data_IF_656212003130
#
_entry.id   IF_656212003130
#
_cell.length_a   1.000
_cell.length_b   1.000
_cell.length_c   1.000
_cell.angle_alpha   90.00
_cell.angle_beta   90.00
_cell.angle_gamma   90.00
#
_symmetry.space_group_name_H-M   'P 1'
#
loop_
_entity.id
_entity.type
_entity.pdbx_description
1 polymer ?
#
# COMPACT_ATOMS: atom_id res chain seq x y z
N UNK A 1 -3.02 -45.05 11.83
CA UNK A 1 -2.14 -43.90 11.37
C UNK A 1 -3.01 -42.80 10.97
N UNK A 2 -3.38 -41.65 11.27
CA UNK A 2 -3.81 -40.30 10.77
C UNK A 2 -3.21 -39.98 10.01
N UNK A 3 -3.53 -40.08 8.70
CA UNK A 3 -2.72 -39.41 7.72
C UNK A 3 -3.65 -38.12 7.29
N UNK A 4 -2.21 -36.58 7.44
CA UNK A 4 -3.15 -35.32 7.10
C UNK A 4 -2.73 -34.86 5.64
N UNK A 5 -3.87 -34.73 4.41
CA UNK A 5 -3.06 -34.16 3.35
C UNK A 5 -3.68 -33.14 3.03
N UNK A 6 -2.72 -31.94 3.17
CA UNK A 6 -2.89 -30.72 2.81
C UNK A 6 -3.24 -30.57 1.03
N UNK A 7 -4.56 -29.79 1.14
CA UNK A 7 -4.99 -29.62 -0.53
C UNK A 7 -3.89 -28.71 -1.27
N UNK A 8 -3.65 -29.45 -2.53
CA UNK A 8 -2.83 -28.63 -3.42
C UNK A 8 -2.76 -27.11 -3.67
N UNK A 9 -3.82 -26.27 -3.43
CA UNK A 9 -3.92 -24.66 -3.73
C UNK A 9 -2.78 -24.63 -2.60
N UNK A 10 -3.03 -25.08 -1.71
CA UNK A 10 -2.23 -24.53 0.03
C UNK A 10 -0.26 -25.38 0.02
N UNK A 11 -0.22 -25.63 -0.60
CA UNK A 11 0.97 -26.39 -1.04
C UNK A 11 1.58 -25.41 -1.96
N UNK A 12 1.03 -25.15 -2.97
CA UNK A 12 1.61 -24.25 -4.05
C UNK A 12 1.45 -22.99 -3.37
N UNK A 13 0.52 -22.04 -2.45
CA UNK A 13 0.89 -21.05 -1.93
C UNK A 13 2.16 -20.93 -0.74
N UNK A 14 2.24 -21.74 -0.12
CA UNK A 14 3.61 -22.04 0.80
C UNK A 14 5.04 -22.03 -0.12
N UNK A 15 5.07 -22.63 -0.98
CA UNK A 15 5.93 -22.87 -1.80
C UNK A 15 6.21 -21.41 -2.92
N UNK A 16 4.88 -20.53 -3.31
CA UNK A 16 5.27 -19.76 -3.96
C UNK A 16 6.02 -18.47 -2.34
N UNK A 17 5.16 -18.62 -1.14
CA UNK A 17 5.57 -17.68 -0.05
C UNK A 17 7.01 -18.43 0.19
N UNK A 18 8.02 -18.86 -0.05
CA UNK A 18 9.22 -19.44 0.21
C UNK A 18 9.99 -19.07 -0.34
N UNK A 19 9.69 -19.49 -1.99
CA UNK A 19 10.50 -18.66 -3.47
C UNK A 19 10.58 -17.11 -2.54
N UNK A 20 9.43 -16.42 -2.49
CA UNK A 20 9.79 -15.64 -2.13
C UNK A 20 10.22 -14.42 -1.59
N UNK A 21 10.05 -15.44 -0.10
CA UNK A 21 10.82 -14.80 1.15
C UNK A 21 12.47 -15.51 0.62
N UNK A 22 12.63 -16.04 -0.10
CA UNK A 22 14.43 -16.79 -0.47
C UNK A 22 14.81 -15.22 -1.56
N UNK A 23 14.50 -15.16 -1.86
CA UNK A 23 14.95 -14.02 -3.33
C UNK A 23 14.43 -12.52 -2.43
N UNK A 24 14.30 -12.37 -1.98
CA UNK A 24 13.87 -11.16 -1.15
C UNK A 24 13.92 -10.89 -0.11
N UNK A 25 14.47 -9.57 0.83
CA UNK A 25 14.43 -8.91 2.19
C UNK A 25 13.17 -8.73 3.10
N UNK A 26 12.15 -9.64 2.74
CA UNK A 26 10.92 -9.73 3.22
C UNK A 26 10.75 -10.52 4.78
N UNK A 27 9.90 -9.85 5.61
CA UNK A 27 9.71 -10.65 7.00
C UNK A 27 8.71 -11.97 7.04
N UNK A 28 7.76 -11.59 5.97
CA UNK A 28 6.53 -12.60 5.54
C UNK A 28 6.05 -12.11 4.07
N UNK A 29 5.66 -13.35 3.44
CA UNK A 29 5.42 -13.50 2.65
C UNK A 29 3.63 -14.80 2.75
N UNK A 30 2.29 -13.58 2.77
CA UNK A 30 0.78 -14.43 2.43
C UNK A 30 0.25 -14.68 1.55
N UNK A 31 0.49 -15.71 0.95
CA UNK A 31 -0.18 -16.00 -0.38
C UNK A 31 -1.96 -16.69 -0.26
N UNK A 32 -2.64 -16.07 -0.68
CA UNK A 32 -3.86 -16.44 -0.90
C UNK A 32 -4.07 -17.25 -2.13
N UNK A 33 -5.18 -18.53 -1.97
CA UNK A 33 -5.06 -18.95 -2.84
C UNK A 33 -6.26 -18.77 -3.54
N UNK A 34 -5.90 -18.84 -4.85
CA UNK A 34 -6.87 -18.55 -6.25
C UNK A 34 -8.13 -19.66 -6.89
N UNK A 35 -8.96 -19.32 -6.76
CA UNK A 35 -9.57 -20.42 -7.41
C UNK A 35 -9.94 -19.76 -8.70
N UNK A 36 -9.97 -20.53 -9.83
CA UNK A 36 -10.15 -20.32 -11.50
C UNK A 36 -11.46 -19.98 -11.52
N UNK A 37 -12.62 -19.60 -10.81
CA UNK A 37 -13.89 -19.33 -10.97
C UNK A 37 -14.32 -17.69 -10.00
N UNK A 38 -12.58 -17.44 -9.29
CA UNK A 38 -13.08 -16.02 -8.36
C UNK A 38 -12.95 -15.39 -9.77
N UNK A 39 -13.81 -14.16 -9.62
CA UNK A 39 -13.38 -12.66 -9.78
C UNK A 39 -12.42 -11.79 -9.27
N UNK A 40 -11.84 -10.67 -9.96
CA UNK A 40 -11.20 -9.91 -9.16
C UNK A 40 -11.42 -8.79 -8.25
N UNK A 41 -12.69 -8.95 -7.95
CA UNK A 41 -13.15 -8.35 -6.90
C UNK A 41 -13.39 -9.29 -5.55
N UNK A 42 -13.42 -10.72 -5.86
CA UNK A 42 -13.77 -11.73 -4.77
C UNK A 42 -12.30 -11.99 -4.40
N UNK A 43 -10.96 -12.09 -5.45
CA UNK A 43 -9.77 -12.30 -4.90
C UNK A 43 -9.01 -10.98 -4.28
N UNK A 44 -9.57 -9.66 -4.36
CA UNK A 44 -9.01 -8.05 -3.44
C UNK A 44 -10.03 -8.44 -2.08
N UNK A 45 -10.99 -8.71 -2.37
CA UNK A 45 -11.53 -8.98 -0.54
C UNK A 45 -10.93 -9.58 -0.48
N UNK A 46 -10.58 -11.24 -0.30
CA UNK A 46 -10.05 -12.16 0.35
C UNK A 46 -8.82 -11.91 0.94
N UNK A 47 -7.48 -11.37 -0.15
CA UNK A 47 -6.47 -10.32 0.29
C UNK A 47 -6.74 -9.32 1.01
N UNK A 48 -7.56 -8.51 0.56
CA UNK A 48 -7.69 -7.48 1.91
C UNK A 48 -8.73 -8.42 3.45
N UNK A 49 -9.55 -8.70 3.28
CA UNK A 49 -9.43 -10.20 4.57
C UNK A 49 -8.20 -10.42 5.40
N UNK A 50 -7.30 -11.05 4.55
CA UNK A 50 -6.09 -11.30 5.78
C UNK A 50 -5.07 -10.37 5.82
N UNK A 51 -5.31 -9.46 5.23
CA UNK A 51 -4.66 -7.79 5.38
C UNK A 51 -5.07 -7.19 6.54
N UNK A 52 -6.60 -7.38 6.61
CA UNK A 52 -6.81 -6.84 7.98
C UNK A 52 -6.51 -7.90 9.09
N UNK A 53 -6.74 -8.74 9.14
CA UNK A 53 -6.29 -10.29 10.31
C UNK A 53 -5.13 -9.54 10.76
N UNK A 54 -3.68 -9.70 9.46
CA UNK A 54 -2.50 -9.39 9.67
C UNK A 54 -2.53 -8.23 10.14
N UNK A 55 -2.80 -6.83 9.68
CA UNK A 55 -2.91 -5.50 10.39
C UNK A 55 -3.48 -6.07 12.18
N UNK A 56 -4.17 -6.49 12.58
CA UNK A 56 -4.74 -6.41 13.52
C UNK A 56 -3.97 -7.23 14.66
N UNK A 57 -3.58 -8.25 14.35
CA UNK A 57 -2.39 -9.05 15.15
C UNK A 57 -0.89 -8.39 15.44
N UNK A 58 -0.42 -7.60 14.23
CA UNK A 58 0.97 -7.29 14.22
C UNK A 58 1.40 -5.65 15.39
N UNK A 59 0.13 -5.14 15.32
CA UNK A 59 -0.06 -3.81 15.74
C UNK A 59 0.16 -4.01 17.39
N UNK A 60 1.12 -3.30 17.90
CA UNK A 60 0.97 -3.34 19.90
C UNK A 60 0.02 -1.76 19.63
N UNK A 61 0.12 -2.33 21.48
CA UNK A 61 -0.30 -1.09 22.08
C UNK A 61 0.77 0.65 21.82
N UNK A 62 0.17 1.54 21.52
CA UNK A 62 0.73 2.64 21.18
C UNK A 62 1.84 2.92 19.93
N UNK A 63 1.13 1.86 19.18
CA UNK A 63 1.86 2.60 17.71
C UNK A 63 1.20 3.12 17.35
N UNK A 64 2.20 4.10 15.93
CA UNK A 64 1.96 4.77 15.10
C UNK A 64 1.34 4.41 13.68
N UNK A 65 0.38 4.34 13.94
CA UNK A 65 0.35 3.27 12.21
C UNK A 65 -0.19 4.28 11.03
N UNK A 66 0.95 3.93 9.81
CA UNK A 66 0.68 4.79 8.57
C UNK A 66 -0.50 4.21 7.57
N UNK A 67 -1.46 4.88 7.17
CA UNK A 67 -2.57 4.44 6.75
C UNK A 67 -2.52 4.72 4.97
N UNK A 68 -2.21 4.31 4.35
CA UNK A 68 -2.84 4.31 2.34
C UNK A 68 -3.86 4.73 2.36
N UNK A 69 -4.55 5.06 0.90
CA UNK A 69 -5.78 5.16 -0.10
C UNK A 69 -5.59 3.85 -0.74
N UNK A 70 -7.24 3.76 -1.13
CA UNK A 70 -6.80 2.64 -2.63
C UNK A 70 -8.02 1.74 -2.51
N UNK A 71 -8.92 1.09 -3.15
CA UNK A 71 -9.20 0.10 -3.46
C UNK A 71 -9.52 -1.04 -2.02
N UNK A 72 -7.91 -1.66 -2.36
CA UNK A 72 -7.66 -2.84 -1.96
C UNK A 72 -7.69 -2.07 -0.12
N UNK A 73 -7.25 -0.93 0.34
CA UNK A 73 -7.30 -0.26 1.50
C UNK A 73 -8.72 0.14 2.40
N UNK A 74 -9.70 0.28 0.93
CA UNK A 74 -10.82 0.60 1.91
C UNK A 74 -11.85 -1.18 1.83
N UNK A 75 -11.43 -2.26 1.07
CA UNK A 75 -12.10 -3.60 2.03
C UNK A 75 -11.48 -3.96 2.73
N UNK A 76 -10.07 -3.72 2.87
CA UNK A 76 -9.41 -4.00 4.38
C UNK A 76 -10.33 -3.33 5.86
N UNK A 77 -10.25 -2.44 5.70
CA UNK A 77 -10.87 -1.40 6.58
C UNK A 77 -12.57 -2.17 6.74
N UNK A 78 -13.07 -2.08 5.62
CA UNK A 78 -14.56 -2.53 5.89
C UNK A 78 -14.95 -3.94 6.49
N UNK A 79 -13.95 -4.91 6.39
CA UNK A 79 -13.47 -5.95 6.77
C UNK A 79 -12.63 -6.22 8.58
N UNK A 80 -12.23 -5.25 9.02
CA UNK A 80 -11.85 -4.95 10.35
C UNK A 80 -13.04 -5.54 11.57
N UNK A 81 -12.65 -6.14 12.20
CA UNK A 81 -13.25 -6.66 13.69
C UNK A 81 -13.19 -5.47 14.11
N UNK A 82 -13.85 -5.40 14.90
CA UNK A 82 -13.84 -4.34 16.26
C UNK A 82 -13.00 -5.17 17.03
N UNK A 83 -12.50 -4.75 17.78
CA UNK A 83 -11.05 -5.90 18.88
C UNK A 83 -11.16 -4.61 19.99
N UNK A 84 -10.50 -5.70 21.11
CA UNK A 84 -10.20 -4.65 22.37
C UNK A 84 -9.28 -3.45 21.92
N UNK A 85 -9.81 -2.20 22.24
CA UNK A 85 -9.04 -1.03 21.67
C UNK A 85 -7.89 -0.82 22.59
N UNK A 86 -6.79 -0.23 22.08
CA UNK A 86 -5.72 0.20 21.92
C UNK A 86 -5.35 1.83 21.85
N UNK A 87 -4.66 2.30 22.53
CA UNK A 87 -4.30 3.83 22.92
C UNK A 87 -3.04 3.74 21.55
N UNK A 88 -3.95 3.74 20.42
CA UNK A 88 -2.82 3.70 18.81
C UNK A 88 -3.04 5.09 18.41
N UNK A 89 -2.00 5.58 17.47
CA UNK A 89 -2.20 7.06 16.78
C UNK A 89 -2.49 6.04 15.06
N UNK A 90 -3.50 6.84 14.25
CA UNK A 90 -3.37 6.95 12.99
C UNK A 90 -3.07 8.12 12.35
N UNK A 91 -2.08 7.59 11.40
CA UNK A 91 -1.86 9.20 10.49
C UNK A 91 -2.12 8.59 9.10
N UNK A 92 -3.04 9.80 8.01
CA UNK A 92 -2.51 9.45 6.89
C UNK A 92 -1.10 9.54 6.11
N UNK A 93 -0.73 8.79 5.17
CA UNK A 93 0.89 8.93 4.97
C UNK A 93 0.45 10.25 3.59
N UNK A 94 -0.42 10.46 3.04
CA UNK A 94 -0.63 11.45 2.13
C UNK A 94 -1.76 12.33 2.38
N UNK A 95 -1.97 13.57 1.56
CA UNK A 95 -3.32 14.47 1.63
C UNK A 95 -4.27 13.25 0.26
N UNK A 96 -5.39 14.13 0.52
CA UNK A 96 -6.50 13.58 -0.50
C UNK A 96 -6.61 13.75 -1.33
N UNK A 97 -7.41 12.80 -2.21
CA UNK A 97 -7.60 12.36 -3.45
C UNK A 97 -9.11 13.10 -3.89
N UNK A 98 -9.32 14.37 -4.48
CA UNK A 98 -10.29 14.64 -5.03
C UNK A 98 -11.10 13.79 -5.78
N UNK A 99 -12.47 13.75 -5.25
CA UNK A 99 -13.33 12.76 -6.55
C UNK A 99 -12.97 11.39 -6.20
N UNK A 100 -12.47 10.55 -5.15
CA UNK A 100 -12.08 9.84 -5.06
C UNK A 100 -13.44 8.53 -4.60
N UNK A 101 -13.63 7.54 -5.70
CA UNK A 101 -14.86 6.43 -5.66
C UNK A 101 -14.59 5.84 -3.84
N UNK A 102 -13.54 5.57 -3.84
CA UNK A 102 -13.00 4.46 -2.54
C UNK A 102 -12.85 4.94 -1.28
N UNK A 103 -13.71 6.62 -0.76
CA UNK A 103 -13.79 6.82 0.32
C UNK A 103 -12.02 7.62 0.52
N UNK A 104 -11.71 8.95 0.92
CA UNK A 104 -10.91 9.77 0.65
C UNK A 104 -10.14 9.01 2.39
N UNK A 105 -8.81 9.03 1.62
CA UNK A 105 -7.85 8.45 3.45
C UNK A 105 -7.75 9.30 4.61
N UNK A 106 -8.44 10.44 5.08
CA UNK A 106 -9.29 10.86 5.75
C UNK A 106 -10.25 10.40 6.63
N UNK A 107 -10.73 9.84 5.46
CA UNK A 107 -12.55 8.54 5.77
C UNK A 107 -11.71 7.31 6.36
N UNK A 108 -11.24 6.69 5.92
CA UNK A 108 -10.05 5.70 6.23
C UNK A 108 -9.72 5.30 7.24
N UNK A 109 -8.78 6.68 7.84
CA UNK A 109 -7.88 6.77 9.04
C UNK A 109 -9.06 6.93 10.27
N UNK A 110 -10.10 7.61 9.84
CA UNK A 110 -11.52 7.84 10.57
C UNK A 110 -11.45 6.29 10.63
N UNK A 111 -12.18 5.27 10.08
CA UNK A 111 -12.98 4.55 9.98
C UNK A 111 -12.05 3.21 11.01
N UNK A 112 -10.82 3.17 10.56
CA UNK A 112 -9.64 2.27 11.27
C UNK A 112 -9.67 2.31 12.64
N UNK A 113 -9.29 3.89 13.05
CA UNK A 113 -9.24 4.34 14.35
C UNK A 113 -10.04 4.02 15.27
N UNK A 114 -11.45 4.13 14.74
CA UNK A 114 -13.10 3.45 15.26
C UNK A 114 -12.76 1.65 15.74
N UNK A 115 -12.63 1.44 14.95
CA UNK A 115 -12.86 -0.01 14.64
C UNK A 115 -11.56 -0.52 15.79
N UNK A 116 -10.25 -0.17 16.05
CA UNK A 116 -9.45 -0.63 16.65
C UNK A 116 -9.05 -0.10 17.89
N UNK A 117 -9.71 1.42 18.01
CA UNK A 117 -9.01 2.45 19.08
C UNK A 117 -7.90 3.49 18.78
N UNK A 118 -7.79 4.43 19.52
CA UNK A 118 -7.00 5.52 19.17
C UNK A 118 -7.42 6.72 18.13
N UNK A 119 -5.91 7.79 18.19
CA UNK A 119 -6.41 8.61 17.82
C UNK A 119 -6.46 8.89 16.48
N UNK A 120 -6.67 9.57 15.68
CA UNK A 120 -6.27 10.41 14.04
C UNK A 120 -5.96 11.36 13.78
N UNK A 121 -4.89 11.65 12.82
CA UNK A 121 -4.28 12.86 12.38
C UNK A 121 -4.48 12.27 11.26
N UNK A 122 -5.03 13.41 9.96
CA UNK A 122 -5.21 13.47 8.65
C UNK A 122 -4.50 15.09 8.31
N UNK A 123 -3.99 14.81 6.89
CA UNK A 123 -3.81 16.15 6.12
C UNK A 123 -5.08 16.59 5.67
N UNK A 124 -5.82 17.74 6.49
CA UNK A 124 -6.83 18.53 5.39
C UNK A 124 -6.95 19.01 4.08
N UNK A 125 -5.99 18.39 3.07
CA UNK A 125 -5.68 19.39 1.42
C UNK A 125 -5.86 18.01 0.80
N UNK A 126 -5.60 18.10 -0.66
CA UNK A 126 -5.42 17.48 -1.62
C UNK A 126 -3.98 16.95 -1.32
N UNK A 127 -3.34 15.84 -1.67
CA UNK A 127 -2.16 15.47 -1.96
C UNK A 127 -1.55 16.26 -3.06
N UNK A 128 -1.61 16.09 -3.75
CA UNK A 128 -1.06 17.22 -5.43
C UNK A 128 -1.99 18.66 -5.18
N UNK A 129 -0.68 19.10 -4.70
CA UNK A 129 -0.15 20.77 -4.96
C UNK A 129 -0.46 21.40 -6.23
N UNK A 130 -0.22 22.59 -6.38
CA UNK A 130 0.06 23.49 -7.74
C UNK A 130 1.29 23.65 -7.81
N UNK A 131 2.34 23.88 -6.58
CA UNK A 131 3.78 23.97 -6.83
C UNK A 131 4.79 23.34 -5.22
N UNK A 132 5.82 23.35 -5.69
CA UNK A 132 6.69 23.17 -4.46
C UNK A 132 6.38 24.18 -3.12
N UNK A 133 6.76 25.42 -3.65
CA UNK A 133 6.09 26.21 -2.71
C UNK A 133 5.20 26.07 -1.85
N UNK A 134 3.68 25.97 -2.21
CA UNK A 134 2.95 25.59 -1.79
C UNK A 134 2.61 24.61 -0.86
N UNK A 135 3.60 23.25 -1.42
CA UNK A 135 3.47 22.34 -0.57
C UNK A 135 4.47 22.50 0.57
N UNK A 136 5.67 23.39 0.32
CA UNK A 136 6.62 23.98 1.26
C UNK A 136 6.13 24.52 2.68
N UNK A 137 5.21 25.63 1.75
CA UNK A 137 4.10 26.73 2.98
C UNK A 137 3.40 25.71 4.05
N UNK A 138 2.70 24.71 3.21
CA UNK A 138 1.62 23.71 4.09
C UNK A 138 2.50 22.71 4.88
N UNK A 139 3.61 22.50 4.76
CA UNK A 139 4.30 21.45 5.68
C UNK A 139 4.76 22.51 6.85
N UNK A 140 5.24 23.94 6.58
CA UNK A 140 5.75 24.40 7.76
C UNK A 140 4.52 25.28 8.52
N UNK A 141 3.24 24.88 8.24
CA UNK A 141 1.83 25.44 9.50
C UNK A 141 2.17 24.60 10.55
N UNK A 142 2.34 25.36 11.72
CA UNK A 142 2.07 24.75 12.66
C UNK A 142 1.13 23.52 13.14
N UNK A 143 -0.10 23.62 12.55
CA UNK A 143 -1.46 22.30 12.65
C UNK A 143 -0.67 21.31 11.93
N UNK A 144 0.21 21.40 10.79
CA UNK A 144 0.75 20.59 10.11
C UNK A 144 2.20 19.59 10.32
N UNK A 145 3.01 20.37 11.32
CA UNK A 145 4.21 20.13 12.19
C UNK A 145 3.57 18.69 12.75
N UNK A 146 2.28 18.67 13.64
CA UNK A 146 2.36 17.78 14.48
C UNK A 146 2.45 16.41 13.51
N UNK A 147 1.68 16.30 12.03
CA UNK A 147 1.13 15.48 11.65
C UNK A 147 3.02 15.08 10.50
N UNK A 148 3.69 16.18 10.18
CA UNK A 148 5.10 15.70 9.70
C UNK A 148 5.50 15.06 10.75
N UNK A 149 5.77 15.58 12.02
CA UNK A 149 6.60 14.34 13.28
C UNK A 149 5.98 12.73 13.20
N UNK A 150 4.62 12.92 12.88
CA UNK A 150 4.25 11.35 13.21
C UNK A 150 4.03 10.85 12.34
N UNK A 151 4.78 11.01 11.13
CA UNK A 151 5.00 10.06 9.76
C UNK A 151 6.59 9.43 10.07
N UNK A 152 7.19 10.53 10.77
CA UNK A 152 8.67 10.18 11.36
C UNK A 152 8.75 8.64 12.09
N UNK A 153 7.50 8.72 12.93
CA UNK A 153 6.97 7.52 14.03
C UNK A 153 6.73 6.99 13.77
N UNK A 154 6.38 6.61 12.41
CA UNK A 154 5.56 5.17 11.97
C UNK A 154 6.15 3.87 12.62
N UNK A 155 5.28 3.12 13.25
CA UNK A 155 6.60 1.64 13.47
C UNK A 155 5.51 0.47 12.56
N UNK A 156 4.63 0.90 11.92
CA UNK A 156 3.51 0.00 11.03
C UNK A 156 3.10 0.85 9.74
N UNK A 157 3.38 0.49 8.45
CA UNK A 157 1.89 0.91 7.62
C UNK A 157 1.41 -0.18 6.86
N UNK A 158 0.28 0.44 6.05
CA UNK A 158 -0.20 -0.50 5.62
C UNK A 158 -1.04 0.65 4.12
N UNK A 159 -0.40 -0.41 2.95
CA UNK A 159 -0.86 -0.01 1.52
C UNK A 159 -1.04 -1.00 0.75
N UNK A 160 -1.63 -0.32 -0.44
CA UNK A 160 -2.27 -0.82 -1.95
C UNK A 160 -0.64 -0.32 -2.89
N UNK A 161 -0.65 -1.03 -3.80
CA UNK A 161 -0.12 0.02 -5.18
C UNK A 161 -1.07 0.39 -6.44
N UNK A 162 -0.32 0.93 -7.17
CA UNK A 162 -0.48 1.16 -8.40
C UNK A 162 -0.08 0.63 -9.50
N UNK A 163 -0.29 0.24 -10.43
CA UNK A 163 -0.05 -0.60 -11.28
C UNK A 163 0.12 0.79 -12.87
N UNK A 164 1.63 0.90 -13.47
CA UNK A 164 1.73 1.94 -14.51
C UNK A 164 2.53 1.02 -15.65
N UNK A 165 3.15 0.00 -15.50
CA UNK A 165 3.80 -1.21 -16.44
C UNK A 165 3.38 -2.11 -16.32
N UNK A 166 3.32 -3.41 -17.25
CA UNK A 166 3.21 -2.76 -18.53
C UNK A 166 1.04 -2.14 -18.78
N UNK A 167 0.51 -2.79 -17.44
CA UNK A 167 -0.89 -2.36 -17.76
C UNK A 167 -1.13 -1.33 -16.92
N UNK A 168 -1.82 -0.31 -16.94
CA UNK A 168 -2.35 0.73 -16.10
C UNK A 168 -3.29 0.28 -15.39
N UNK A 169 -3.26 -0.24 -14.28
CA UNK A 169 -4.47 -0.53 -13.11
C UNK A 169 -4.14 0.41 -12.09
N UNK A 170 -3.69 1.75 -12.02
CA UNK A 170 -4.31 2.47 -10.80
C UNK A 170 -5.28 3.55 -10.72
N UNK A 171 -5.74 3.52 -9.28
CA UNK A 171 -6.70 4.60 -9.06
C UNK A 171 -6.82 5.75 -9.92
N UNK A 172 -5.36 6.27 -9.30
CA UNK A 172 -5.04 7.87 -9.74
C UNK A 172 -5.07 7.96 -11.68
N UNK A 173 -5.77 7.33 -12.27
CA UNK A 173 -5.80 7.38 -13.97
C UNK A 173 -7.41 7.17 -13.85
N UNK A 174 -8.37 7.03 -13.06
CA UNK A 174 -9.81 7.34 -13.06
C UNK A 174 -10.70 8.35 -12.49
N UNK A 175 -9.83 8.93 -11.82
CA UNK A 175 -10.31 10.33 -10.88
C UNK A 175 -9.94 11.33 -11.36
N UNK A 176 -8.87 11.55 -12.51
CA UNK A 176 -8.57 12.72 -13.03
C UNK A 176 -7.74 13.43 -12.21
N UNK A 177 -7.25 12.76 -11.19
CA UNK A 177 -6.30 13.03 -10.54
C UNK A 177 -4.69 13.30 -11.15
N UNK A 178 -4.22 12.09 -12.50
CA UNK A 178 -3.54 12.21 -13.56
C UNK A 178 -4.08 12.83 -15.01
N UNK A 179 -3.27 14.04 -15.54
CA UNK A 179 -3.55 14.09 -16.80
C UNK A 179 -3.18 13.13 -17.53
N UNK A 180 -3.60 13.03 -19.00
CA UNK A 180 -3.33 12.35 -19.98
C UNK A 180 -1.46 12.48 -20.38
N UNK A 181 -1.25 13.86 -19.92
CA UNK A 181 -0.10 14.57 -20.30
C UNK A 181 0.85 13.97 -19.16
N UNK A 182 0.57 14.00 -17.99
CA UNK A 182 1.25 13.70 -16.65
C UNK A 182 1.52 11.74 -16.91
N UNK A 183 0.62 11.21 -17.39
CA UNK A 183 0.82 9.71 -17.44
C UNK A 183 1.76 9.53 -18.61
N UNK A 184 1.63 10.06 -19.93
CA UNK A 184 2.83 10.36 -21.09
C UNK A 184 3.73 10.76 -20.33
N UNK A 185 4.53 11.42 -19.31
CA UNK A 185 5.77 11.78 -18.96
C UNK A 185 5.87 10.28 -17.68
N UNK A 186 5.14 10.28 -17.24
CA UNK A 186 5.45 8.76 -16.12
C UNK A 186 5.70 7.44 -16.76
N UNK A 187 5.29 7.61 -17.82
CA UNK A 187 5.26 5.84 -19.09
C UNK A 187 7.17 6.47 -19.33
N UNK A 188 7.20 8.17 -19.98
CA UNK A 188 8.26 8.70 -20.93
C UNK A 188 9.56 8.02 -19.60
N UNK A 189 9.60 8.26 -18.00
CA UNK A 189 10.54 8.45 -17.32
C UNK A 189 10.18 7.00 -16.71
N UNK A 190 10.41 6.00 -17.53
CA UNK A 190 9.88 4.35 -17.08
C UNK A 190 9.47 4.05 -15.76
N UNK A 191 7.97 5.15 -15.51
CA UNK A 191 7.48 4.55 -14.23
C UNK A 191 6.88 3.37 -14.02
N UNK A 192 6.88 2.12 -13.26
CA UNK A 192 6.25 0.89 -13.06
C UNK A 192 5.34 0.84 -12.33
N UNK A 193 5.17 1.75 -11.43
CA UNK A 193 4.17 1.92 -10.53
C UNK A 193 4.02 3.25 -9.26
N UNK A 194 2.86 3.14 -8.91
CA UNK A 194 3.07 4.26 -7.50
C UNK A 194 3.09 3.57 -6.05
N UNK A 195 3.27 3.80 -4.94
CA UNK A 195 2.98 3.17 -3.62
C UNK A 195 3.43 4.66 -3.04
N UNK A 196 1.80 5.31 -2.06
CA UNK A 196 1.53 6.18 -1.34
C UNK A 196 1.68 7.81 -2.29
N UNK A 197 0.87 7.61 -3.82
CA UNK A 197 1.51 8.74 -4.49
C UNK A 197 2.89 8.66 -4.74
N UNK A 198 3.55 8.03 -4.52
CA UNK A 198 5.21 8.29 -4.86
C UNK A 198 5.55 7.22 -6.04
N UNK A 199 6.26 7.90 -7.04
CA UNK A 199 6.05 6.98 -8.64
C UNK A 199 7.17 6.33 -8.79
N UNK A 200 7.50 5.37 -8.46
CA UNK A 200 9.19 4.39 -8.92
C UNK A 200 8.94 3.43 -9.95
N UNK A 201 10.21 3.00 -10.28
CA UNK A 201 11.24 2.56 -11.82
C UNK A 201 11.07 1.04 -11.30
N UNK A 202 11.50 0.52 -11.98
CA UNK A 202 11.79 -1.52 -12.04
C UNK A 202 12.86 -1.45 -10.94
N UNK A 203 13.28 -0.93 -10.06
CA UNK A 203 14.19 -1.14 -9.06
C UNK A 203 13.75 -0.45 -8.07
N UNK A 204 12.46 -0.07 -7.58
CA UNK A 204 12.13 0.84 -6.62
C UNK A 204 12.32 1.54 -6.22
N UNK A 205 13.54 2.61 -7.09
CA UNK A 205 13.78 3.61 -6.42
C UNK A 205 13.26 4.93 -7.62
N UNK A 206 12.30 6.11 -6.77
CA UNK A 206 11.72 7.23 -6.91
C UNK A 206 12.09 7.84 -7.74
N UNK A 207 11.17 7.95 -9.20
CA UNK A 207 11.11 8.99 -10.15
C UNK A 207 11.24 10.22 -10.30
N UNK A 208 12.27 10.66 -10.31
CA UNK A 208 12.23 12.39 -10.94
C UNK A 208 11.33 13.18 -12.11
N UNK A 209 10.21 12.98 -11.33
CA UNK A 209 8.65 13.76 -11.98
C UNK A 209 8.88 14.98 -11.34
N UNK A 210 7.85 15.84 -12.14
CA UNK A 210 7.19 16.92 -11.78
C UNK A 210 6.22 16.73 -10.61
N UNK A 211 5.64 15.95 -10.66
CA UNK A 211 4.54 15.38 -9.58
C UNK A 211 5.17 15.06 -8.32
N UNK A 212 6.38 14.83 -8.15
CA UNK A 212 7.72 14.32 -6.34
C UNK A 212 7.47 15.68 -6.18
N UNK A 213 7.92 16.51 -6.89
CA UNK A 213 8.27 17.88 -5.76
C UNK A 213 6.64 18.41 -5.33
N UNK A 214 6.05 18.31 -5.55
CA UNK A 214 4.16 18.75 -5.10
C UNK A 214 3.45 17.86 -5.25
N UNK A 215 3.66 17.12 -4.37
CA UNK A 215 2.70 15.79 -4.01
C UNK A 215 3.10 15.68 -2.54
N UNK A 216 1.53 15.96 -1.78
CA UNK A 216 1.91 15.65 -0.44
C UNK A 216 1.71 14.65 0.09
N UNK A 217 2.70 13.31 0.65
CA UNK A 217 3.12 12.29 0.78
C UNK A 217 4.23 11.97 1.58
N UNK A 218 4.13 10.85 2.66
CA UNK A 218 5.44 10.52 2.96
C UNK A 218 6.71 10.23 2.03
N UNK A 219 7.59 10.85 2.08
CA UNK A 219 9.01 10.42 1.22
C UNK A 219 9.57 9.00 1.21
N UNK A 220 10.44 8.94 0.70
CA UNK A 220 10.89 6.94 0.25
C UNK A 220 11.90 7.26 1.65
N UNK A 221 12.44 8.06 1.71
CA UNK A 221 13.64 8.22 2.94
C UNK A 221 12.76 7.59 4.14
N UNK A 222 11.91 7.97 4.81
CA UNK A 222 10.92 8.71 5.64
C UNK A 222 10.33 6.77 5.58
N UNK A 223 9.29 6.61 4.78
CA UNK A 223 8.99 5.19 4.15
C UNK A 223 9.95 3.92 4.23
N UNK A 224 10.79 3.85 3.90
CA UNK A 224 11.69 2.48 4.04
C UNK A 224 12.38 2.70 5.58
N UNK A 225 12.61 3.76 6.20
CA UNK A 225 12.75 3.27 7.76
C UNK A 225 11.83 3.05 8.63
N UNK A 226 10.20 2.61 8.58
CA UNK A 226 9.44 2.34 8.58
C UNK A 226 9.61 0.77 9.19
N UNK A 227 8.98 0.55 10.39
CA UNK A 227 9.90 -0.83 11.30
C UNK A 227 8.94 -2.24 10.17
N UNK A 228 7.66 -1.78 9.91
CA UNK A 228 7.00 -2.98 9.55
C UNK A 228 6.65 -2.41 8.10
N UNK A 229 6.70 -2.55 7.00
CA UNK A 229 5.82 -1.96 5.70
C UNK A 229 5.10 -3.39 5.47
N UNK A 230 3.81 -3.22 5.54
CA UNK A 230 2.88 -3.98 4.64
C UNK A 230 2.18 -3.83 3.56
N UNK A 231 2.72 -4.42 2.25
CA UNK A 231 1.83 -4.50 1.08
C UNK A 231 0.74 -4.98 0.43
N UNK A 232 -0.47 -4.79 0.16
CA UNK A 232 -1.60 -5.72 -0.06
C UNK A 232 -1.72 -5.54 -1.16
N UNK A 233 -1.93 -6.50 -2.14
CA UNK A 233 -2.29 -6.27 -3.36
C UNK A 233 -2.92 -7.46 -3.92
N UNK A 234 -3.39 -7.52 -5.03
CA UNK A 234 -4.13 -8.31 -5.78
C UNK A 234 -4.34 -8.07 -7.31
N UNK A 235 -4.04 -8.92 -8.46
CA UNK A 235 -3.99 -9.63 -9.75
C UNK A 235 -2.79 -9.77 -10.40
N UNK A 236 -2.92 -10.19 -11.37
CA UNK A 236 -1.45 -10.46 -11.97
C UNK A 236 -0.83 -9.50 -12.74
N UNK A 237 -1.58 -8.86 -12.89
CA UNK A 237 -1.13 -7.26 -13.96
C UNK A 237 -0.10 -6.32 -12.87
N UNK A 238 0.10 -6.60 -11.65
CA UNK A 238 1.01 -5.87 -10.88
C UNK A 238 2.27 -6.56 -10.29
N UNK A 239 2.22 -7.93 -11.07
CA UNK A 239 3.09 -8.48 -10.81
C UNK A 239 4.82 -7.70 -11.27
N UNK A 240 4.81 -6.51 -11.92
CA UNK A 240 5.94 -5.74 -12.42
C UNK A 240 6.29 -4.67 -11.02
N UNK A 241 4.95 -4.29 -10.65
CA UNK A 241 5.24 -3.32 -10.00
C UNK A 241 5.65 -3.66 -8.61
N UNK A 242 4.83 -5.19 -8.16
CA UNK A 242 5.24 -5.73 -7.38
C UNK A 242 6.88 -5.93 -7.02
N UNK A 243 7.38 -6.28 -8.23
CA UNK A 243 8.75 -6.72 -8.37
C UNK A 243 9.43 -5.54 -7.82
N UNK A 244 9.19 -4.46 -8.63
CA UNK A 244 9.83 -3.32 -8.06
C UNK A 244 9.92 -2.74 -6.62
N UNK A 245 8.47 -3.16 -6.28
CA UNK A 245 8.22 -2.57 -4.34
C UNK A 245 9.41 -3.82 -3.97
N UNK A 246 9.74 -4.93 -4.05
CA UNK A 246 10.24 -5.73 -3.69
C UNK A 246 11.82 -5.49 -3.69
N UNK A 247 12.53 -5.48 -5.04
CA UNK A 247 13.62 -4.54 -5.18
C UNK A 247 14.23 -3.34 -4.65
N UNK A 248 13.54 -2.32 -4.46
CA UNK A 248 13.37 -1.20 -3.61
C UNK A 248 13.43 -1.04 -1.95
N UNK A 249 13.10 -3.01 -1.62
CA UNK A 249 12.69 -2.38 -0.43
C UNK A 249 11.89 -1.72 0.51
N UNK A 250 9.98 -1.78 -0.30
CA UNK A 250 9.47 -1.51 -0.12
C UNK A 250 8.11 -1.52 0.32
N UNK A 251 8.34 -3.15 0.93
CA UNK A 251 7.66 -3.96 1.96
C UNK A 251 9.10 -4.70 2.55
N UNK A 252 8.15 -5.04 4.08
CA UNK A 252 8.99 -6.18 4.78
C UNK A 252 7.68 -7.38 4.45
N UNK A 253 6.92 -6.80 4.43
CA UNK A 253 5.68 -7.90 4.54
C UNK A 253 4.74 -7.88 3.41
N UNK A 254 4.69 -8.67 2.32
CA UNK A 254 3.67 -8.75 1.45
C UNK A 254 2.29 -10.06 1.40
N UNK A 255 1.06 -9.41 1.04
CA UNK A 255 -0.48 -10.54 1.15
C UNK A 255 -0.88 -9.83 -0.25
N UNK A 256 -0.63 -11.16 -0.94
CA UNK A 256 -0.88 -11.39 -2.28
C UNK A 256 -1.95 -12.70 -3.00
N UNK A 257 -2.79 -12.27 -3.88
CA UNK A 257 -2.97 -13.42 -3.97
C UNK A 257 -2.13 -14.42 -5.34
N UNK A 258 -2.37 -15.90 -5.51
CA UNK A 258 -1.56 -16.63 -6.12
C UNK A 258 -0.79 -16.45 -7.23
N UNK A 259 -2.32 -16.08 -7.90
CA UNK A 259 -1.46 -15.67 -9.62
C UNK A 259 -0.71 -14.32 -9.70
N UNK A 260 -1.22 -13.64 -8.55
CA UNK A 260 0.35 -12.51 -8.73
C UNK A 260 1.73 -12.90 -8.36
N UNK A 261 1.77 -14.05 -6.77
CA UNK A 261 2.74 -14.20 -6.72
C UNK A 261 3.56 -14.73 -7.75
N UNK A 262 2.61 -16.19 -8.01
CA UNK A 262 3.08 -16.90 -9.22
C UNK A 262 4.24 -16.14 -10.43
N UNK A 263 3.45 -15.00 -10.82
CA UNK A 263 3.90 -14.18 -12.10
C UNK A 263 5.00 -13.39 -11.70
N UNK A 264 4.78 -12.58 -10.28
CA UNK A 264 6.03 -12.24 -9.53
C UNK A 264 7.18 -13.09 -9.81
N UNK A 265 7.43 -14.14 -9.24
CA UNK A 265 7.90 -14.98 -9.19
C UNK A 265 9.16 -15.61 -10.69
N UNK A 266 7.99 -16.10 -11.68
CA UNK A 266 8.47 -15.79 -13.27
C UNK A 266 9.15 -14.81 -13.88
N UNK A 267 8.71 -13.74 -13.29
CA UNK A 267 9.07 -12.32 -14.14
C UNK A 267 10.57 -12.08 -12.93
N UNK A 268 11.15 -12.68 -12.44
CA UNK A 268 11.90 -12.61 -11.71
C UNK A 268 13.74 -13.36 -11.66
N UNK A 269 13.20 -14.40 -12.29
CA UNK A 269 14.09 -15.66 -13.39
C UNK A 269 14.66 -14.76 -14.59
#
# INVERSE_FOLDING_TARGET
MITFQIPSPFVECLEASRLLLERYNLKEAIIIPSHEESSSKEMRQAVALEGARYLQRTISDKDVIGVAWGRTMNHLIQVLNPCQKKDNTFVSMHGSIPHCQYNDVGSLVSRISMALGGQRFCFDTDALMRSKEELTRFLNMEENQKIAFLLKRISVSVSGVGSLYPELDSPLLNNNYLQQADIKALQAKGVYGDILLRFFDENGEECETDLKDRTLSIDFDTYRNIQTKIVVASGKQKAYTIRAVLRGELADVIILDYELAKQVIKISD
#
